data_IF_500900883711
#
_entry.id   IF_500900883711
#
_cell.length_a   1.000
_cell.length_b   1.000
_cell.length_c   1.000
_cell.angle_alpha   90.00
_cell.angle_beta   90.00
_cell.angle_gamma   90.00
#
_symmetry.space_group_name_H-M   'P 1'
#
loop_
_entity.id
_entity.type
_entity.pdbx_description
1 polymer ?
#
# COMPACT_ATOMS: atom_id res chain seq x y z
N UNK A 1 -8.02 66.15 -56.17
CA UNK A 1 -6.71 66.08 -56.77
C UNK A 1 -6.16 64.90 -56.70
N UNK A 2 -5.02 64.52 -58.07
CA UNK A 2 -4.35 63.19 -58.24
C UNK A 2 -5.34 62.01 -58.59
N UNK A 3 -5.41 61.72 -59.96
CA UNK A 3 -4.65 61.61 -60.87
C UNK A 3 -4.01 60.06 -60.86
N UNK A 4 -4.20 58.97 -61.99
CA UNK A 4 -3.96 57.99 -62.15
C UNK A 4 -4.21 56.85 -62.66
N UNK A 5 -4.58 56.34 -63.79
CA UNK A 5 -4.55 55.51 -64.86
C UNK A 5 -3.64 54.27 -64.43
N UNK A 6 -3.82 53.04 -65.29
CA UNK A 6 -3.66 52.77 -66.24
C UNK A 6 -4.38 51.25 -66.54
N UNK A 7 -5.18 50.87 -67.68
CA UNK A 7 -5.38 50.37 -68.96
C UNK A 7 -4.77 48.86 -68.36
N UNK A 8 -5.07 47.39 -69.07
CA UNK A 8 -6.03 47.68 -70.37
C UNK A 8 -6.65 46.31 -70.48
N UNK A 9 -7.34 45.40 -71.41
CA UNK A 9 -7.19 44.09 -72.24
C UNK A 9 -7.83 43.07 -71.91
N UNK A 10 -8.72 43.27 -72.84
CA UNK A 10 -9.34 41.21 -73.25
C UNK A 10 -10.99 40.65 -72.75
N UNK A 11 -11.54 41.37 -73.14
CA UNK A 11 -12.79 40.43 -73.54
C UNK A 11 -12.26 39.41 -74.87
N UNK A 12 -11.97 38.26 -74.30
CA UNK A 12 -12.05 36.93 -74.95
C UNK A 12 -13.03 36.18 -74.92
N UNK A 13 -14.17 36.43 -76.49
CA UNK A 13 -15.02 35.62 -76.70
C UNK A 13 -14.30 34.07 -76.50
N UNK A 14 -14.80 33.48 -75.64
CA UNK A 14 -14.72 31.59 -76.11
C UNK A 14 -16.12 30.53 -76.89
N UNK A 15 -15.98 30.47 -77.24
CA UNK A 15 -16.86 29.74 -78.44
C UNK A 15 -17.46 28.62 -77.39
N UNK A 16 -18.77 28.41 -77.71
CA UNK A 16 -19.58 26.94 -77.09
C UNK A 16 -19.19 26.05 -78.03
N UNK A 17 -18.35 25.22 -77.83
CA UNK A 17 -17.70 24.36 -78.54
C UNK A 17 -18.52 22.78 -77.50
N UNK A 18 -19.59 22.38 -77.60
CA UNK A 18 -20.50 21.08 -77.66
C UNK A 18 -19.35 19.90 -77.71
N UNK A 19 -19.00 19.49 -76.97
CA UNK A 19 -18.22 18.32 -77.10
C UNK A 19 -19.28 17.47 -76.10
N UNK A 20 -20.53 16.69 -76.24
CA UNK A 20 -21.13 15.94 -75.76
C UNK A 20 -19.78 14.53 -76.16
N UNK A 21 -18.93 14.82 -74.91
CA UNK A 21 -18.24 13.16 -74.08
C UNK A 21 -19.50 12.87 -73.71
N UNK A 22 -19.93 11.59 -73.97
CA UNK A 22 -20.70 10.65 -73.61
C UNK A 22 -20.17 10.34 -72.16
N UNK A 23 -21.06 11.05 -71.30
CA UNK A 23 -21.01 10.60 -69.68
C UNK A 23 -21.63 9.49 -69.71
N UNK A 24 -20.64 8.39 -69.88
CA UNK A 24 -20.63 7.00 -69.18
C UNK A 24 -21.57 7.13 -67.67
N UNK A 25 -22.86 6.73 -67.36
CA UNK A 25 -23.37 7.23 -65.98
C UNK A 25 -22.10 6.76 -64.85
N UNK A 26 -21.58 7.50 -64.23
CA UNK A 26 -20.98 7.33 -63.29
C UNK A 26 -21.52 6.57 -62.73
N UNK A 27 -20.85 5.05 -62.58
CA UNK A 27 -21.17 4.10 -61.50
C UNK A 27 -21.77 4.28 -60.25
N UNK A 28 -22.49 4.40 -59.71
CA UNK A 28 -23.04 4.64 -58.02
C UNK A 28 -21.89 4.18 -57.34
N UNK A 29 -21.06 5.30 -56.55
CA UNK A 29 -19.83 5.10 -56.03
C UNK A 29 -20.04 4.27 -54.99
N UNK A 30 -19.24 3.54 -54.66
CA UNK A 30 -19.71 2.44 -53.68
C UNK A 30 -18.60 2.84 -52.43
N UNK A 31 -19.06 2.21 -51.23
CA UNK A 31 -18.22 2.37 -50.18
C UNK A 31 -16.71 1.44 -50.04
N UNK A 32 -15.72 2.24 -50.03
CA UNK A 32 -14.52 1.46 -50.06
C UNK A 32 -13.86 1.83 -49.23
N UNK A 33 -13.98 2.49 -47.96
CA UNK A 33 -13.56 2.45 -46.16
C UNK A 33 -14.42 3.43 -45.75
N UNK A 34 -13.98 2.97 -44.46
CA UNK A 34 -14.39 3.92 -43.25
C UNK A 34 -13.18 4.52 -42.21
N UNK A 35 -13.39 5.87 -42.11
CA UNK A 35 -12.37 6.20 -40.59
C UNK A 35 -12.94 6.60 -39.62
N UNK A 36 -12.48 6.67 -38.66
CA UNK A 36 -12.72 7.47 -37.10
C UNK A 36 -11.83 8.32 -36.42
N UNK A 37 -12.08 9.57 -36.19
CA UNK A 37 -11.34 10.35 -35.29
C UNK A 37 -11.89 10.67 -34.23
N UNK A 38 -10.90 10.54 -33.51
CA UNK A 38 -9.72 10.68 -32.73
C UNK A 38 -9.45 9.15 -33.23
N UNK A 39 -7.83 8.52 -33.62
CA UNK A 39 -7.80 7.39 -33.78
C UNK A 39 -7.54 6.88 -32.50
N UNK A 40 -6.81 7.49 -31.38
CA UNK A 40 -6.60 7.31 -29.82
C UNK A 40 -7.11 8.59 -29.43
N UNK A 41 -7.78 8.11 -28.25
CA UNK A 41 -7.40 9.06 -27.02
C UNK A 41 -7.54 8.59 -25.65
N UNK A 42 -7.04 9.40 -24.68
CA UNK A 42 -7.01 9.49 -23.14
C UNK A 42 -7.86 10.36 -22.47
N UNK A 43 -9.17 9.65 -21.42
CA UNK A 43 -9.74 10.47 -21.42
C UNK A 43 -9.92 10.24 -19.67
N UNK A 44 -10.28 10.90 -18.67
CA UNK A 44 -10.83 10.41 -16.82
C UNK A 44 -12.14 10.41 -16.99
N UNK A 45 -12.18 9.45 -15.62
CA UNK A 45 -13.86 8.36 -15.44
C UNK A 45 -14.51 9.87 -15.37
N UNK A 46 -16.13 9.69 -15.70
CA UNK A 46 -16.93 10.83 -15.87
C UNK A 46 -16.90 11.83 -17.27
N UNK A 47 -15.71 11.75 -17.89
CA UNK A 47 -15.69 12.38 -19.00
C UNK A 47 -16.09 11.84 -20.21
N UNK A 48 -16.45 12.42 -21.37
CA UNK A 48 -16.92 12.23 -23.00
C UNK A 48 -16.01 13.01 -23.53
N UNK A 49 -16.03 11.77 -24.68
CA UNK A 49 -15.50 12.24 -25.82
C UNK A 49 -16.44 11.86 -27.28
N UNK A 50 -16.32 13.16 -27.76
CA UNK A 50 -16.90 13.06 -29.69
C UNK A 50 -15.83 12.40 -30.71
N UNK A 51 -16.86 10.86 -30.99
CA UNK A 51 -16.00 10.62 -32.24
C UNK A 51 -16.82 11.12 -33.39
N UNK A 52 -15.68 10.88 -34.24
CA UNK A 52 -16.22 11.16 -36.23
C UNK A 52 -16.19 10.42 -37.10
N UNK A 53 -16.73 9.67 -37.61
CA UNK A 53 -16.82 8.74 -39.06
C UNK A 53 -17.05 9.22 -40.20
N UNK A 54 -16.34 8.89 -41.14
CA UNK A 54 -16.12 9.69 -42.37
C UNK A 54 -16.01 8.71 -43.36
N UNK A 55 -16.87 8.05 -44.32
CA UNK A 55 -16.64 7.39 -45.07
C UNK A 55 -16.32 8.04 -46.55
N UNK A 56 -15.42 6.88 -47.55
CA UNK A 56 -14.68 7.52 -48.86
C UNK A 56 -14.92 6.05 -49.30
N UNK A 57 -15.66 6.61 -50.75
CA UNK A 57 -16.45 5.70 -51.94
C UNK A 57 -15.17 5.81 -53.11
N UNK A 58 -15.52 4.73 -53.65
CA UNK A 58 -14.79 4.49 -54.89
C UNK A 58 -14.12 5.06 -55.54
N UNK A 59 -14.96 6.22 -55.82
CA UNK A 59 -14.79 7.56 -56.81
C UNK A 59 -13.80 8.93 -56.22
N UNK A 60 -13.17 7.99 -54.61
CA UNK A 60 -12.21 9.30 -53.64
C UNK A 60 -13.42 10.12 -53.31
N UNK A 61 -14.22 10.71 -53.24
CA UNK A 61 -15.55 11.45 -52.92
C UNK A 61 -15.46 11.01 -51.28
N UNK A 62 -15.90 11.48 -50.12
CA UNK A 62 -16.05 11.76 -49.07
C UNK A 62 -16.52 12.52 -48.07
N UNK A 63 -17.47 11.55 -47.23
CA UNK A 63 -18.57 12.16 -46.69
C UNK A 63 -18.72 11.82 -45.16
N UNK A 64 -19.10 13.25 -44.72
CA UNK A 64 -19.16 12.50 -42.94
C UNK A 64 -20.66 11.82 -42.29
N UNK A 65 -20.35 10.09 -41.86
CA UNK A 65 -21.28 9.41 -41.42
C UNK A 65 -21.53 8.45 -39.82
N UNK A 66 -21.32 10.19 -39.29
CA UNK A 66 -21.45 9.93 -37.61
C UNK A 66 -22.79 9.41 -37.20
N UNK A 67 -23.50 9.70 -37.96
CA UNK A 67 -25.06 9.18 -37.74
C UNK A 67 -25.47 8.28 -38.48
N UNK A 68 -24.87 8.06 -39.39
CA UNK A 68 -25.42 6.27 -40.44
C UNK A 68 -24.81 5.24 -39.67
N UNK A 69 -23.58 5.40 -39.42
CA UNK A 69 -22.62 4.17 -38.92
C UNK A 69 -23.26 3.51 -37.58
N UNK A 70 -23.38 2.38 -37.67
CA UNK A 70 -23.26 1.25 -36.45
C UNK A 70 -22.01 1.62 -35.13
N UNK A 71 -22.52 1.91 -34.48
CA UNK A 71 -21.96 2.47 -33.24
C UNK A 71 -20.99 0.97 -32.19
N UNK A 72 -19.98 0.51 -31.52
CA UNK A 72 -19.60 -0.19 -30.52
C UNK A 72 -18.58 0.11 -30.08
N UNK A 73 -18.82 0.06 -28.79
CA UNK A 73 -17.67 -0.31 -27.50
C UNK A 73 -17.31 -2.13 -27.41
N UNK A 74 -16.09 -2.18 -27.74
CA UNK A 74 -15.68 -3.61 -26.97
C UNK A 74 -15.88 -3.78 -25.39
N UNK A 75 -15.63 -2.88 -24.49
CA UNK A 75 -15.82 -2.90 -23.07
C UNK A 75 -16.90 -1.75 -22.61
N UNK A 76 -18.45 -2.51 -22.28
CA UNK A 76 -19.22 -1.20 -22.13
C UNK A 76 -19.24 -0.57 -20.29
N UNK A 77 -18.46 -1.40 -19.89
CA UNK A 77 -17.95 -1.27 -18.31
C UNK A 77 -16.75 -0.30 -18.60
N UNK A 78 -16.35 -0.09 -19.46
CA UNK A 78 -14.59 0.94 -19.48
C UNK A 78 -15.45 2.08 -19.99
N UNK A 79 -15.66 2.17 -21.19
CA UNK A 79 -16.59 3.08 -21.88
C UNK A 79 -17.72 2.77 -23.01
N UNK A 80 -19.17 3.50 -23.10
CA UNK A 80 -19.90 3.50 -24.08
C UNK A 80 -19.93 4.31 -24.76
N UNK A 81 -20.42 4.06 -25.84
CA UNK A 81 -20.77 5.35 -27.01
C UNK A 81 -22.01 5.37 -27.31
N UNK A 82 -22.80 6.31 -27.68
CA UNK A 82 -24.09 6.54 -28.29
C UNK A 82 -24.01 6.33 -29.91
N UNK A 83 -25.16 6.09 -30.47
CA UNK A 83 -25.50 6.64 -32.17
C UNK A 83 -25.14 7.51 -32.71
N UNK A 84 -25.37 9.11 -31.77
CA UNK A 84 -24.37 10.17 -32.13
C UNK A 84 -22.59 10.00 -32.25
N UNK A 85 -22.36 9.08 -31.62
CA UNK A 85 -20.54 8.97 -32.24
C UNK A 85 -19.93 9.66 -30.59
N UNK A 86 -20.85 9.86 -29.30
CA UNK A 86 -20.53 10.49 -28.21
C UNK A 86 -19.96 9.23 -27.17
N UNK A 87 -18.86 9.41 -26.81
CA UNK A 87 -18.31 8.34 -25.83
C UNK A 87 -17.94 8.84 -24.51
N UNK A 88 -18.62 7.42 -23.21
CA UNK A 88 -18.47 8.15 -22.10
C UNK A 88 -17.85 7.40 -21.28
N UNK A 89 -16.67 7.57 -20.31
CA UNK A 89 -15.75 7.06 -20.04
C UNK A 89 -16.81 6.24 -18.18
N UNK A 90 -16.48 5.52 -18.18
CA UNK A 90 -17.21 4.87 -17.15
C UNK A 90 -16.36 4.12 -16.01
N UNK A 91 -15.35 3.20 -16.18
CA UNK A 91 -14.27 2.94 -15.77
C UNK A 91 -12.92 2.76 -16.21
N UNK A 92 -11.81 2.95 -15.11
CA UNK A 92 -10.72 2.55 -15.98
C UNK A 92 -10.36 1.77 -16.83
N UNK A 93 -9.87 1.60 -18.05
CA UNK A 93 -9.42 0.53 -18.70
C UNK A 93 -9.10 1.10 -20.09
N UNK A 94 -8.91 -0.23 -21.07
CA UNK A 94 -8.75 -0.08 -22.37
C UNK A 94 -10.13 -0.17 -23.18
N UNK A 95 -11.17 0.88 -24.20
CA UNK A 95 -11.59 0.27 -25.10
C UNK A 95 -11.56 0.05 -26.49
N UNK A 96 -11.91 -0.52 -27.49
CA UNK A 96 -11.67 -0.01 -28.65
C UNK A 96 -12.84 0.37 -29.30
N UNK A 97 -13.34 1.18 -30.00
CA UNK A 97 -14.67 2.05 -30.49
C UNK A 97 -14.78 1.74 -31.89
N UNK A 98 -15.53 0.93 -32.77
CA UNK A 98 -15.46 0.51 -33.61
C UNK A 98 -17.02 0.84 -34.28
N UNK A 99 -16.72 1.89 -35.76
CA UNK A 99 -17.61 1.84 -36.50
C UNK A 99 -17.72 1.17 -37.64
N UNK A 100 -19.68 0.95 -38.16
CA UNK A 100 -19.49 -0.10 -39.15
C UNK A 100 -20.54 0.84 -39.86
N UNK A 101 -20.28 0.58 -41.24
CA UNK A 101 -21.37 0.66 -42.12
C UNK A 101 -20.75 0.14 -43.29
N UNK A 102 -22.01 -0.53 -43.81
CA UNK A 102 -22.65 -1.71 -45.16
C UNK A 102 -20.74 -2.65 -45.00
N UNK A 103 -21.02 -3.12 -43.95
CA UNK A 103 -20.02 -3.97 -43.73
C UNK A 103 -18.16 -4.17 -43.45
N UNK A 104 -17.98 -2.36 -43.79
CA UNK A 104 -17.27 -1.90 -43.46
C UNK A 104 -16.81 -1.58 -41.92
N UNK A 105 -15.27 -1.49 -41.40
CA UNK A 105 -15.31 -1.13 -40.05
C UNK A 105 -14.17 -0.07 -40.08
N UNK A 106 -14.10 0.56 -38.86
CA UNK A 106 -13.05 1.35 -38.71
C UNK A 106 -12.66 1.25 -37.18
N UNK A 107 -11.53 1.59 -36.40
CA UNK A 107 -11.41 1.32 -35.02
C UNK A 107 -10.99 2.64 -34.45
N UNK A 108 -10.99 3.00 -33.40
CA UNK A 108 -9.78 3.52 -32.68
C UNK A 108 -9.98 3.30 -31.38
N UNK A 109 -8.89 3.87 -30.69
CA UNK A 109 -8.66 2.94 -29.09
C UNK A 109 -8.94 4.66 -28.13
N UNK A 110 -9.71 3.69 -26.90
CA UNK A 110 -10.13 4.78 -25.64
C UNK A 110 -9.39 4.31 -24.63
N UNK A 111 -8.49 5.36 -23.81
CA UNK A 111 -7.99 5.01 -23.11
C UNK A 111 -8.54 5.76 -21.56
N UNK A 112 -9.16 4.92 -20.52
CA UNK A 112 -10.19 5.62 -19.38
C UNK A 112 -8.62 5.69 -18.17
N UNK A 113 -8.48 7.06 -18.13
CA UNK A 113 -7.43 6.90 -16.99
C UNK A 113 -7.87 6.71 -15.18
N UNK A 114 -6.91 6.32 -14.87
CA UNK A 114 -7.44 6.05 -13.05
C UNK A 114 -7.63 7.68 -12.63
N UNK A 115 -8.52 7.94 -12.28
CA UNK A 115 -8.59 9.12 -11.06
C UNK A 115 -7.16 9.36 -10.24
N UNK A 116 -6.89 10.07 -9.59
CA UNK A 116 -5.32 10.54 -8.54
C UNK A 116 -6.22 10.82 -7.09
N UNK A 117 -5.74 10.24 -5.96
CA UNK A 117 -5.50 10.66 -4.47
C UNK A 117 -4.08 11.42 -4.38
N UNK A 118 -4.41 12.49 -3.21
CA UNK A 118 -3.36 12.80 -2.74
C UNK A 118 -3.20 12.28 -1.30
N UNK A 119 -2.10 12.02 -1.28
CA UNK A 119 -1.37 11.12 -0.22
C UNK A 119 -0.58 12.18 0.69
N UNK A 120 -0.63 12.73 2.00
CA UNK A 120 0.23 13.24 2.93
C UNK A 120 1.40 12.06 3.16
N UNK A 121 2.71 12.05 2.50
CA UNK A 121 3.94 11.21 3.39
C UNK A 121 4.44 11.40 4.18
N UNK A 122 4.88 10.80 5.64
CA UNK A 122 5.24 10.52 6.57
C UNK A 122 7.08 11.30 6.37
N UNK A 123 7.29 12.26 4.91
CA UNK A 123 7.91 13.21 5.15
C UNK A 123 7.58 14.30 4.51
N UNK A 124 6.30 14.50 4.95
CA UNK A 124 5.33 16.25 5.22
C UNK A 124 5.09 16.17 3.32
N UNK A 125 4.84 15.21 2.54
CA UNK A 125 4.99 15.42 0.90
C UNK A 125 3.74 15.08 0.34
N UNK A 126 2.98 16.22 -0.35
CA UNK A 126 2.03 16.06 -1.26
C UNK A 126 2.52 15.16 -2.57
N UNK A 127 1.50 13.68 -2.61
CA UNK A 127 1.98 12.83 -3.95
C UNK A 127 0.60 12.41 -4.42
N UNK A 128 0.52 12.53 -5.57
CA UNK A 128 -0.35 12.65 -6.26
C UNK A 128 -0.30 10.61 -6.54
N UNK A 129 -0.87 10.17 -6.16
CA UNK A 129 -1.56 8.63 -6.85
C UNK A 129 -2.31 7.87 -7.23
N UNK A 130 -2.36 7.11 -8.40
CA UNK A 130 -3.61 6.80 -9.14
C UNK A 130 -4.45 5.65 -8.29
N UNK A 131 -5.86 6.25 -7.98
CA UNK A 131 -6.90 5.37 -7.76
C UNK A 131 -7.75 4.22 -8.52
N UNK A 132 -7.97 3.23 -8.36
CA UNK A 132 -7.24 2.42 -7.30
C UNK A 132 -5.89 2.05 -7.72
N UNK A 133 -4.90 2.15 -7.00
CA UNK A 133 -3.91 1.53 -7.50
C UNK A 133 -3.54 -0.02 -7.86
N UNK A 134 -3.28 -0.49 -8.85
CA UNK A 134 -2.92 -1.93 -9.35
C UNK A 134 -1.77 -2.48 -9.37
N UNK A 135 -0.73 -1.91 -9.47
CA UNK A 135 0.87 -2.76 -9.16
C UNK A 135 1.92 -1.36 -8.27
N UNK A 136 2.05 -2.59 -7.76
CA UNK A 136 3.21 -1.87 -6.53
C UNK A 136 4.31 -2.25 -6.44
N UNK A 137 5.45 -1.13 -6.34
CA UNK A 137 6.62 -2.04 -5.56
C UNK A 137 6.53 -1.70 -4.25
N UNK A 138 7.00 -3.24 -3.13
CA UNK A 138 7.10 -2.36 -2.09
C UNK A 138 8.35 -2.69 -1.21
N UNK A 139 9.09 -1.17 -1.05
CA UNK A 139 10.17 -1.34 -0.43
C UNK A 139 10.12 -1.35 1.31
N UNK A 140 8.86 -1.20 1.98
CA UNK A 140 8.23 -1.28 3.30
C UNK A 140 8.05 -2.11 3.28
N UNK A 141 8.29 -3.13 4.62
CA UNK A 141 7.70 -4.44 4.70
C UNK A 141 6.41 -4.80 5.81
N UNK A 142 5.89 -3.09 6.38
CA UNK A 142 5.07 -3.10 7.16
C UNK A 142 3.71 -2.58 5.93
N UNK A 143 4.22 -1.84 5.08
CA UNK A 143 2.94 -1.06 4.11
C UNK A 143 2.95 -2.99 3.34
N UNK A 144 4.23 -3.57 2.58
CA UNK A 144 3.78 -5.04 2.53
C UNK A 144 2.27 -5.95 3.31
N UNK A 145 3.19 -6.19 4.13
CA UNK A 145 1.94 -6.40 5.76
C UNK A 145 0.10 -5.74 5.45
N UNK A 146 0.21 -4.51 5.23
CA UNK A 146 -0.90 -3.93 4.97
C UNK A 146 -1.84 -4.52 4.05
N UNK A 147 -0.97 -4.55 2.65
CA UNK A 147 -1.45 -4.09 1.64
C UNK A 147 -1.91 -6.23 1.51
N UNK A 148 -1.55 -6.51 2.53
CA UNK A 148 -1.75 -8.29 1.88
C UNK A 148 -3.25 -8.08 2.96
N UNK A 149 -3.88 -7.59 4.02
CA UNK A 149 -4.22 -7.50 4.97
C UNK A 149 -5.57 -6.71 4.18
N UNK A 150 -4.88 -5.75 3.59
CA UNK A 150 -6.50 -4.98 2.56
C UNK A 150 -6.97 -6.15 1.10
N UNK A 151 -6.36 -7.02 1.48
CA UNK A 151 -6.95 -7.66 0.36
C UNK A 151 -5.95 -7.37 -1.05
N UNK A 152 -5.19 -6.74 -1.07
CA UNK A 152 -4.55 -6.83 -2.11
C UNK A 152 -2.92 -7.24 -2.46
N UNK A 153 -2.58 -7.91 -2.17
CA UNK A 153 -1.20 -8.99 -1.68
C UNK A 153 -0.93 -8.96 -3.77
N UNK A 154 -2.11 -9.04 -4.23
CA UNK A 154 -1.59 -9.09 -5.52
C UNK A 154 -1.94 -8.50 -6.51
N UNK A 155 -1.17 -7.23 -6.06
CA UNK A 155 -1.16 -5.96 -6.68
C UNK A 155 0.33 -5.89 -6.45
N UNK A 156 0.68 -6.58 -5.67
CA UNK A 156 2.50 -6.34 -5.37
C UNK A 156 3.12 -6.93 -6.49
N UNK A 157 3.62 -5.78 -7.32
CA UNK A 157 4.49 -6.76 -8.35
C UNK A 157 5.91 -7.32 -8.27
N UNK A 158 6.58 -6.03 -7.01
CA UNK A 158 7.96 -6.32 -6.60
C UNK A 158 8.08 -6.14 -5.49
N UNK A 159 9.03 -6.25 -4.26
CA UNK A 159 9.43 -6.22 -3.09
C UNK A 159 10.94 -6.29 -2.79
N UNK A 160 11.17 -5.49 -1.72
CA UNK A 160 12.48 -5.18 -0.66
C UNK A 160 12.76 -7.36 -0.50
N UNK A 161 14.03 -7.16 -0.49
CA UNK A 161 14.31 -8.44 0.24
C UNK A 161 13.60 -8.51 1.80
N UNK A 162 13.70 -7.71 2.44
CA UNK A 162 12.73 -7.51 3.77
C UNK A 162 11.43 -7.87 4.08
N UNK A 163 10.59 -7.60 2.91
CA UNK A 163 9.25 -7.96 2.83
C UNK A 163 8.93 -9.60 3.07
N UNK A 164 9.17 -10.11 4.47
CA UNK A 164 8.83 -11.63 4.38
C UNK A 164 7.62 -12.22 4.97
N UNK A 165 6.91 -11.14 5.06
CA UNK A 165 5.33 -11.85 5.96
C UNK A 165 4.31 -10.60 4.66
N UNK A 166 3.27 -11.53 4.44
CA UNK A 166 2.77 -12.92 4.46
C UNK A 166 3.76 -13.93 4.07
N UNK A 167 3.64 -15.01 3.97
CA UNK A 167 5.35 -15.93 3.12
C UNK A 167 4.42 -15.87 1.79
N UNK A 168 3.50 -15.50 1.34
CA UNK A 168 3.37 -15.01 -0.26
C UNK A 168 3.81 -13.70 -0.79
N UNK A 169 4.26 -12.68 0.60
CA UNK A 169 5.27 -11.69 -0.52
C UNK A 169 6.38 -12.56 -1.07
N UNK A 170 6.92 -13.67 -0.67
CA UNK A 170 8.28 -13.79 -0.92
C UNK A 170 8.31 -14.36 -2.41
N UNK A 171 7.05 -14.83 -2.92
CA UNK A 171 6.40 -14.90 -4.32
C UNK A 171 6.86 -13.62 -5.51
N UNK A 172 6.91 -12.86 -4.86
CA UNK A 172 7.00 -11.30 -5.99
C UNK A 172 8.83 -11.25 -5.82
N UNK A 173 8.55 -9.97 -6.97
CA UNK A 173 10.18 -10.30 -7.81
C UNK A 173 11.02 -9.55 -6.71
N UNK A 174 12.17 -9.41 -6.46
CA UNK A 174 12.78 -9.06 -5.20
C UNK A 174 13.88 -7.95 -5.83
N UNK A 175 14.00 -7.06 -5.31
CA UNK A 175 14.74 -6.14 -5.67
C UNK A 175 15.77 -5.55 -4.82
N UNK A 176 16.08 -6.73 -4.18
CA UNK A 176 17.26 -6.15 -2.98
C UNK A 176 17.03 -5.29 -2.09
N UNK A 177 17.74 -4.33 -1.59
CA UNK A 177 17.70 -3.58 -0.73
C UNK A 177 16.58 -2.50 -0.34
N UNK A 178 16.08 -2.32 0.54
CA UNK A 178 14.84 -1.25 0.78
C UNK A 178 15.25 0.31 0.21
N UNK A 179 17.03 0.15 0.97
CA UNK A 179 17.37 1.43 0.93
C UNK A 179 18.42 1.42 -0.74
N UNK A 180 18.59 1.37 -0.98
CA UNK A 180 19.19 0.95 -2.51
C UNK A 180 18.61 -0.14 -3.39
N UNK A 181 17.32 0.04 -3.78
CA UNK A 181 16.77 -1.33 -4.65
C UNK A 181 17.69 -1.53 -6.19
N UNK A 182 17.02 -2.36 -6.56
CA UNK A 182 17.81 -2.77 -7.91
C UNK A 182 16.62 -1.50 -8.87
N UNK A 183 16.87 -0.57 -9.73
CA UNK A 183 16.70 0.44 -10.20
C UNK A 183 16.62 -0.21 -11.46
N UNK A 184 17.14 -0.81 -12.30
CA UNK A 184 16.93 -2.08 -13.26
C UNK A 184 15.31 -2.59 -13.76
N UNK A 185 15.59 -3.86 -12.71
CA UNK A 185 14.59 -4.30 -12.39
C UNK A 185 13.57 -3.92 -11.56
N UNK A 186 13.40 -2.72 -11.03
CA UNK A 186 12.07 -1.96 -10.82
C UNK A 186 11.35 -1.52 -11.59
N UNK A 187 12.27 -0.85 -12.45
CA UNK A 187 11.73 -0.10 -13.68
C UNK A 187 10.64 -0.85 -14.73
N UNK A 188 11.70 -2.55 -15.02
CA UNK A 188 10.64 -3.14 -15.51
C UNK A 188 9.85 -3.95 -14.79
N UNK A 189 8.99 -3.83 -13.86
CA UNK A 189 8.42 -3.93 -13.32
C UNK A 189 6.88 -3.04 -13.53
N UNK A 190 7.17 -1.88 -14.12
CA UNK A 190 6.62 -0.84 -14.75
C UNK A 190 5.40 -0.12 -13.32
N UNK A 191 5.50 -0.52 -11.98
CA UNK A 191 4.23 -0.10 -11.18
C UNK A 191 3.87 1.13 -10.87
N UNK A 192 2.85 1.24 -10.52
CA UNK A 192 2.13 2.71 -10.48
C UNK A 192 2.79 3.33 -9.57
N UNK A 193 3.04 3.10 -8.69
CA UNK A 193 3.20 3.40 -6.91
C UNK A 193 4.66 2.58 -6.32
N UNK A 194 5.43 3.39 -6.04
CA UNK A 194 6.80 2.78 -5.08
C UNK A 194 6.18 3.26 -3.89
N UNK A 195 5.84 2.21 -2.77
CA UNK A 195 6.06 2.08 -1.24
C UNK A 195 7.04 2.22 -0.82
N UNK A 196 7.50 3.33 0.00
CA UNK A 196 9.27 3.23 0.78
C UNK A 196 9.58 3.85 1.98
N UNK A 197 10.47 3.08 2.50
CA UNK A 197 10.67 3.91 3.90
C UNK A 197 11.36 5.14 3.95
N UNK A 198 11.78 6.30 4.96
CA UNK A 198 12.70 7.37 4.79
C UNK A 198 13.81 7.32 4.36
N UNK A 199 14.49 6.19 4.58
CA UNK A 199 15.83 6.01 4.26
C UNK A 199 15.97 5.05 2.85
N UNK A 200 14.89 5.51 2.25
CA UNK A 200 15.29 5.07 0.86
C UNK A 200 16.16 6.29 -0.01
N UNK A 201 17.25 6.08 -0.41
CA UNK A 201 18.72 7.06 -1.32
C UNK A 201 17.43 8.24 -1.59
N UNK A 202 17.79 9.66 -1.44
CA UNK A 202 16.92 10.70 -1.94
C UNK A 202 17.09 10.41 -3.57
N UNK A 203 18.69 10.12 -4.20
CA UNK A 203 18.94 10.32 -5.35
C UNK A 203 18.17 8.84 -6.42
N UNK A 204 17.84 8.10 -5.56
CA UNK A 204 16.94 6.71 -6.32
C UNK A 204 15.44 6.96 -5.94
N UNK A 205 14.83 7.50 -4.91
CA UNK A 205 13.74 8.60 -5.18
C UNK A 205 13.33 9.40 -6.28
N UNK A 206 14.09 10.46 -6.36
CA UNK A 206 14.08 11.43 -7.87
C UNK A 206 14.05 10.77 -8.70
N UNK A 207 15.43 9.34 -9.09
CA UNK A 207 15.17 8.63 -10.54
C UNK A 207 13.76 7.78 -10.88
N UNK A 208 13.07 7.39 -9.77
CA UNK A 208 11.73 6.92 -9.68
C UNK A 208 10.71 7.87 -10.05
N UNK A 209 10.82 9.20 -9.78
CA UNK A 209 9.97 10.20 -9.68
C UNK A 209 10.02 10.78 -11.19
N UNK A 210 11.28 11.27 -11.23
CA UNK A 210 11.38 11.36 -12.89
C UNK A 210 11.60 10.19 -14.10
N UNK A 211 11.34 9.07 -13.58
CA UNK A 211 10.45 8.49 -14.65
C UNK A 211 8.60 8.12 -15.02
N UNK A 212 8.30 8.91 -13.91
CA UNK A 212 6.54 9.25 -13.54
C UNK A 212 6.18 8.34 -12.81
N UNK A 213 7.12 8.08 -11.53
CA UNK A 213 6.49 6.79 -10.97
C UNK A 213 6.21 7.10 -9.40
N UNK A 214 4.77 7.67 -8.69
CA UNK A 214 5.20 8.41 -7.61
C UNK A 214 5.93 7.19 -6.42
N UNK A 215 6.22 8.15 -5.41
CA UNK A 215 6.92 7.33 -4.37
C UNK A 215 6.04 7.88 -3.01
N UNK A 216 5.21 6.84 -2.57
CA UNK A 216 5.46 6.66 -1.06
C UNK A 216 5.78 7.13 -0.04
N UNK A 217 6.37 7.89 1.24
CA UNK A 217 7.06 7.28 2.04
C UNK A 217 6.49 7.20 3.28
N UNK A 218 6.82 5.67 3.59
CA UNK A 218 5.94 5.67 4.76
C UNK A 218 7.06 4.88 5.83
N UNK A 219 7.05 5.39 7.09
CA UNK A 219 7.75 4.06 8.28
C UNK A 219 7.02 3.16 9.00
N UNK A 220 6.23 3.69 9.42
CA UNK A 220 5.10 2.67 10.11
C UNK A 220 5.47 2.48 11.47
N UNK A 221 6.80 2.40 12.03
CA UNK A 221 7.26 1.40 13.15
C UNK A 221 6.93 2.34 14.61
N UNK A 222 5.63 2.74 14.48
CA UNK A 222 4.76 2.94 15.15
C UNK A 222 3.33 2.97 15.49
N UNK A 223 2.04 2.76 16.27
CA UNK A 223 0.97 2.31 15.95
C UNK A 223 0.48 3.62 15.16
N UNK A 224 0.65 4.66 15.93
CA UNK A 224 -0.34 5.65 15.47
C UNK A 224 -0.11 6.17 13.48
N UNK A 225 1.42 6.16 13.52
CA UNK A 225 1.54 6.23 12.22
C UNK A 225 1.21 5.03 11.26
N UNK A 226 1.53 3.80 11.70
CA UNK A 226 0.63 2.65 11.02
C UNK A 226 -0.50 2.64 10.66
N UNK A 227 -1.75 3.39 11.93
CA UNK A 227 -2.61 3.33 11.39
C UNK A 227 -3.30 4.25 10.27
N UNK A 228 -2.38 5.51 10.71
CA UNK A 228 -2.30 6.70 9.31
C UNK A 228 -2.05 5.89 7.85
N UNK A 229 -1.36 4.90 7.84
CA UNK A 229 -0.57 3.91 6.73
C UNK A 229 -2.16 3.07 5.82
N UNK A 230 -2.71 2.56 7.45
CA UNK A 230 -3.73 1.79 7.03
C UNK A 230 -4.62 2.62 6.38
N UNK A 231 -5.31 3.60 6.36
CA UNK A 231 -6.01 4.26 5.77
C UNK A 231 -5.82 5.22 4.73
N UNK A 232 -4.11 5.79 4.57
CA UNK A 232 -4.09 5.96 3.09
C UNK A 232 -3.82 4.93 2.11
N UNK A 233 -3.12 3.96 2.35
CA UNK A 233 -3.49 2.43 1.90
C UNK A 233 -4.77 1.98 1.81
N UNK A 234 -5.88 2.21 2.09
CA UNK A 234 -6.91 1.59 1.74
C UNK A 234 -7.48 3.12 0.57
N UNK A 235 -7.26 4.07 0.78
CA UNK A 235 -7.75 5.25 -0.23
C UNK A 235 -6.99 4.85 -1.36
N UNK A 236 -5.65 4.80 -1.34
CA UNK A 236 -4.77 4.71 -2.70
C UNK A 236 -5.58 3.59 -3.08
N UNK A 237 -5.74 2.40 -2.52
CA UNK A 237 -6.27 0.97 -3.16
C UNK A 237 -7.69 0.96 -3.41
N UNK A 238 -8.77 1.88 -3.18
CA UNK A 238 -9.79 2.20 -3.20
C UNK A 238 -11.26 0.94 -2.72
N UNK A 239 -10.14 0.25 -1.26
CA UNK A 239 -10.55 -0.35 -0.43
C UNK A 239 -11.07 0.06 0.98
N UNK A 240 -11.31 1.39 1.41
CA UNK A 240 -11.61 1.85 2.23
C UNK A 240 -12.23 1.14 3.60
N UNK A 241 -13.22 0.52 3.34
CA UNK A 241 -14.20 -0.74 3.94
C UNK A 241 -13.05 -1.80 4.81
N UNK A 242 -12.24 -2.40 3.98
CA UNK A 242 -11.34 -3.17 4.30
C UNK A 242 -10.37 -2.47 5.18
N UNK A 243 -9.90 -1.10 5.31
CA UNK A 243 -9.03 -0.76 5.95
C UNK A 243 -9.92 -0.29 7.18
N UNK A 244 -10.69 0.27 7.43
CA UNK A 244 -11.47 0.16 8.33
C UNK A 244 -11.84 -1.04 9.38
N UNK A 245 -12.05 -2.29 8.72
CA UNK A 245 -11.99 -3.59 9.18
C UNK A 245 -11.00 -3.85 10.28
N UNK A 246 -9.52 -3.23 9.75
CA UNK A 246 -8.32 -3.50 9.90
C UNK A 246 -8.07 -2.86 11.20
N UNK A 247 -8.29 -1.28 10.72
CA UNK A 247 -8.25 -0.36 11.85
C UNK A 247 -9.30 -0.30 13.65
N UNK A 248 -10.37 -0.89 12.76
CA UNK A 248 -11.51 -1.44 14.12
C UNK A 248 -10.95 -2.48 14.73
N UNK A 249 -10.13 -3.67 14.21
CA UNK A 249 -9.81 -4.54 14.98
C UNK A 249 -8.59 -4.05 15.52
N UNK A 250 -7.57 -3.18 15.47
CA UNK A 250 -6.75 -2.69 15.99
C UNK A 250 -7.09 -1.87 17.52
N UNK A 251 -8.39 -0.58 16.63
CA UNK A 251 -8.88 0.32 17.76
C UNK A 251 -9.69 -0.60 18.72
N UNK A 252 -10.09 -1.60 18.64
CA UNK A 252 -10.62 -2.69 19.70
C UNK A 252 -9.61 -2.62 20.71
N UNK A 253 -8.85 -3.29 20.90
CA UNK A 253 -7.97 -3.78 21.72
C UNK A 253 -7.02 -2.73 22.27
N UNK A 254 -6.89 -1.52 21.79
CA UNK A 254 -6.43 -0.17 22.13
C UNK A 254 -7.08 0.55 22.93
N UNK A 255 -8.61 0.57 23.17
CA UNK A 255 -9.53 1.14 23.17
C UNK A 255 -10.02 0.40 24.47
N UNK A 256 -10.04 -1.22 24.26
CA UNK A 256 -10.60 -1.69 25.78
C UNK A 256 -9.16 -1.78 26.53
N UNK A 257 -7.65 -1.91 26.39
CA UNK A 257 -6.92 -1.68 27.31
C UNK A 257 -6.29 -0.27 27.86
N UNK A 258 -7.14 0.69 27.26
CA UNK A 258 -7.44 2.52 27.62
C UNK A 258 -8.27 2.27 28.84
N UNK A 259 -9.45 2.16 28.61
CA UNK A 259 -10.34 1.76 29.15
C UNK A 259 -10.09 1.25 30.64
N UNK A 260 -9.74 0.12 30.62
CA UNK A 260 -9.47 -0.81 31.59
C UNK A 260 -8.44 -0.25 32.69
N UNK A 261 -7.43 0.23 31.81
CA UNK A 261 -6.41 0.74 32.48
C UNK A 261 -6.77 2.56 33.33
N UNK A 262 -7.11 3.47 32.83
CA UNK A 262 -7.26 4.72 33.22
C UNK A 262 -8.17 5.24 34.29
N UNK A 263 -8.35 4.35 35.38
CA UNK A 263 -8.31 4.20 36.83
C UNK A 263 -7.04 4.09 37.71
N UNK A 264 -6.09 3.46 36.80
CA UNK A 264 -4.74 3.02 37.27
C UNK A 264 -3.52 4.06 38.51
N UNK A 265 -3.65 4.40 39.30
CA UNK A 265 -2.99 5.36 39.87
C UNK A 265 -1.62 4.77 39.90
N UNK A 266 -0.43 5.82 39.82
CA UNK A 266 0.87 5.87 39.41
C UNK A 266 1.45 4.35 40.32
N UNK A 267 1.30 4.21 41.43
CA UNK A 267 1.44 3.21 42.46
C UNK A 267 0.61 1.91 41.98
N UNK A 268 0.02 1.47 41.01
CA UNK A 268 -0.54 0.43 40.76
C UNK A 268 -0.02 0.33 39.50
N UNK A 269 0.80 1.12 38.45
CA UNK A 269 1.64 0.73 37.53
C UNK A 269 3.07 0.19 37.87
N UNK A 270 3.47 -1.48 37.17
CA UNK A 270 4.58 -1.40 37.59
C UNK A 270 5.06 -1.19 36.58
N UNK A 271 6.91 -1.28 37.70
CA UNK A 271 8.07 -1.10 37.25
C UNK A 271 8.32 -1.78 36.12
N UNK A 272 8.60 -1.82 34.64
CA UNK A 272 8.87 -2.63 33.76
C UNK A 272 10.38 -2.40 33.00
N UNK A 273 11.42 -3.02 33.18
CA UNK A 273 12.56 -3.21 32.49
C UNK A 273 12.28 -4.27 31.21
N UNK A 274 12.76 -2.96 30.09
CA UNK A 274 12.78 -3.58 28.70
C UNK A 274 13.83 -4.08 28.16
N UNK A 275 14.21 -5.74 27.78
CA UNK A 275 15.29 -5.59 26.94
C UNK A 275 15.52 -6.00 25.60
N UNK A 276 16.45 -5.38 24.82
CA UNK A 276 16.01 -5.88 23.47
C UNK A 276 17.28 -7.07 23.68
N UNK A 277 17.11 -7.50 22.24
CA UNK A 277 17.48 -8.64 21.92
C UNK A 277 19.30 -8.63 22.21
N UNK A 278 20.02 -7.57 22.82
CA UNK A 278 21.39 -8.01 23.60
C UNK A 278 21.06 -7.31 25.30
N UNK A 279 21.33 -8.16 25.76
CA UNK A 279 21.94 -8.22 27.06
C UNK A 279 22.28 -6.64 27.41
N UNK A 280 21.12 -6.39 28.19
CA UNK A 280 21.31 -5.31 29.13
C UNK A 280 21.17 -4.27 28.08
N UNK A 281 20.63 -4.19 27.02
CA UNK A 281 20.53 -3.33 25.82
C UNK A 281 18.89 -2.86 25.68
N UNK A 282 18.62 -1.20 26.49
CA UNK A 282 17.00 -0.99 26.70
C UNK A 282 16.50 -0.15 25.96
N UNK A 283 15.58 1.00 25.99
CA UNK A 283 14.72 1.50 25.21
C UNK A 283 14.47 2.83 26.10
N UNK A 284 14.59 4.01 25.95
CA UNK A 284 14.18 5.62 26.36
C UNK A 284 13.05 6.09 26.12
N UNK A 285 12.67 6.77 26.29
CA UNK A 285 11.34 7.86 25.93
C UNK A 285 11.57 7.86 24.56
N UNK A 286 10.49 7.92 23.59
CA UNK A 286 10.40 8.19 22.16
C UNK A 286 10.61 7.19 21.18
N UNK A 287 10.60 5.92 21.69
CA UNK A 287 11.02 4.80 20.92
C UNK A 287 9.67 3.90 20.54
N UNK A 288 9.31 2.89 20.15
CA UNK A 288 8.04 2.71 19.97
C UNK A 288 7.73 1.16 20.85
N UNK A 289 8.85 0.67 21.17
CA UNK A 289 8.83 -0.18 22.62
C UNK A 289 8.29 0.59 24.13
N UNK A 290 8.91 1.93 23.79
CA UNK A 290 8.32 2.51 24.96
C UNK A 290 7.22 2.59 25.41
N UNK A 291 6.79 3.46 24.26
CA UNK A 291 5.15 3.41 23.79
C UNK A 291 4.14 2.01 24.37
N UNK A 292 4.24 1.18 23.99
CA UNK A 292 3.98 0.28 23.93
C UNK A 292 4.30 -0.11 25.58
N UNK A 293 4.86 -0.03 26.72
CA UNK A 293 5.10 -0.36 27.79
C UNK A 293 4.20 0.48 28.29
N UNK A 294 4.34 1.78 27.81
CA UNK A 294 3.53 3.23 28.19
C UNK A 294 1.52 2.76 28.01
N UNK A 295 1.27 2.26 27.07
CA UNK A 295 0.34 1.83 26.23
C UNK A 295 -0.36 0.50 27.38
N UNK A 296 0.40 0.02 27.47
CA UNK A 296 -0.31 -1.26 28.37
C UNK A 296 -0.21 -1.04 29.64
N UNK A 297 -0.11 0.61 30.26
CA UNK A 297 0.20 1.23 31.75
C UNK A 297 1.27 0.22 32.37
N UNK A 298 2.22 0.37 31.62
CA UNK A 298 3.69 0.10 32.52
C UNK A 298 4.29 1.13 32.78
N UNK A 299 5.32 1.29 33.47
CA UNK A 299 6.45 2.52 33.88
C UNK A 299 7.48 1.94 33.84
N UNK A 300 8.26 2.54 32.29
CA UNK A 300 9.47 1.96 31.68
C UNK A 300 10.84 2.48 32.44
N UNK A 301 11.62 1.93 33.36
CA UNK A 301 12.62 2.15 34.03
C UNK A 301 13.71 2.66 33.79
N UNK A 302 13.81 3.18 32.40
CA UNK A 302 14.77 3.12 31.35
C UNK A 302 14.71 4.60 30.33
N UNK A 303 13.05 5.29 30.80
CA UNK A 303 12.04 6.12 29.93
C UNK A 303 13.08 7.02 30.17
N UNK A 304 13.89 7.77 31.07
CA UNK A 304 14.55 8.84 31.14
C UNK A 304 16.10 8.84 30.52
N UNK A 305 16.36 7.89 30.38
CA UNK A 305 17.94 7.91 29.87
C UNK A 305 18.21 8.38 28.67
N UNK A 306 19.06 9.25 28.39
CA UNK A 306 19.39 10.27 27.30
C UNK A 306 19.38 10.25 26.24
N UNK A 307 20.00 8.50 25.60
CA UNK A 307 20.03 7.97 24.31
C UNK A 307 19.04 7.35 24.45
N UNK A 308 18.78 6.88 22.83
CA UNK A 308 17.18 6.20 22.71
C UNK A 308 17.06 4.50 23.16
N UNK A 309 18.70 4.08 23.05
CA UNK A 309 18.76 2.79 22.97
C UNK A 309 20.18 2.32 23.33
N UNK A 310 20.11 2.76 25.27
CA UNK A 310 21.09 2.57 26.20
C UNK A 310 21.26 1.13 26.26
N UNK A 311 22.89 0.63 26.72
CA UNK A 311 23.04 -0.29 27.24
C UNK A 311 23.37 -0.11 28.99
N UNK A 312 22.83 -0.35 29.68
CA UNK A 312 22.61 -0.15 30.87
C UNK A 312 23.78 -1.40 31.78
N UNK A 313 24.37 -1.01 32.87
CA UNK A 313 25.01 -2.01 33.41
C UNK A 313 23.83 -2.72 34.42
N UNK A 314 24.32 -3.82 34.90
CA UNK A 314 23.70 -5.22 35.83
C UNK A 314 23.11 -4.68 37.27
N UNK A 315 24.02 -3.66 38.01
CA UNK A 315 23.86 -2.52 38.53
C UNK A 315 23.03 -1.37 39.07
N UNK A 316 22.80 -0.77 37.46
CA UNK A 316 22.12 0.14 37.28
C UNK A 316 20.24 -0.79 37.35
N UNK A 317 20.51 -1.76 36.76
CA UNK A 317 18.74 -2.28 36.95
C UNK A 317 18.77 -2.88 38.02
N UNK A 318 19.68 -3.65 38.98
CA UNK A 318 19.45 -3.69 40.04
C UNK A 318 18.58 -2.60 41.13
N UNK A 319 19.23 -1.40 41.17
CA UNK A 319 18.89 0.02 41.77
C UNK A 319 17.65 0.07 41.55
N UNK A 320 17.27 0.13 40.25
CA UNK A 320 15.85 0.40 39.76
C UNK A 320 14.78 -0.99 40.31
N UNK A 321 15.52 -2.14 40.39
CA UNK A 321 14.30 -3.31 40.81
C UNK A 321 13.60 -3.47 40.64
N UNK A 322 13.00 -4.00 39.38
CA UNK A 322 11.59 -3.72 38.47
C UNK A 322 11.04 -4.82 38.88
N UNK A 323 10.13 -4.55 38.63
CA UNK A 323 8.98 -5.46 39.54
C UNK A 323 8.44 -6.36 37.51
N UNK A 324 9.04 -6.74 36.61
CA UNK A 324 8.51 -7.16 35.33
C UNK A 324 9.65 -7.05 34.66
N UNK A 325 10.08 -7.99 33.83
CA UNK A 325 10.95 -7.66 32.59
C UNK A 325 10.36 -8.17 31.29
N UNK A 326 10.51 -7.57 30.53
CA UNK A 326 9.89 -7.80 29.14
C UNK A 326 11.47 -7.96 28.10
N UNK A 327 11.95 -9.17 28.07
CA UNK A 327 13.15 -9.56 26.57
C UNK A 327 12.11 -9.80 25.37
N UNK A 328 12.65 -8.70 24.70
CA UNK A 328 12.29 -9.03 23.06
C UNK A 328 13.06 -9.66 22.15
N UNK A 329 12.85 -10.96 21.94
CA UNK A 329 13.59 -12.00 21.05
C UNK A 329 13.98 -11.50 19.68
N UNK A 330 15.02 -11.75 18.95
CA UNK A 330 15.29 -11.45 17.84
C UNK A 330 15.06 -12.56 17.01
N UNK A 331 14.89 -12.42 15.70
CA UNK A 331 15.34 -13.38 14.91
C UNK A 331 16.30 -14.18 14.88
N UNK A 332 17.62 -13.74 15.17
CA UNK A 332 18.57 -14.19 15.41
C UNK A 332 18.39 -15.31 16.71
N UNK A 333 18.38 -14.32 18.02
CA UNK A 333 18.08 -15.45 19.00
C UNK A 333 17.38 -17.02 18.90
N UNK A 334 16.17 -16.66 17.80
CA UNK A 334 15.63 -17.71 17.62
C UNK A 334 16.38 -18.89 16.19
N UNK A 335 17.31 -18.61 15.97
CA UNK A 335 18.10 -19.16 14.88
C UNK A 335 17.48 -18.45 13.70
N UNK A 336 17.18 -17.91 13.48
CA UNK A 336 16.05 -17.60 12.43
C UNK A 336 14.96 -18.07 11.66
N UNK A 337 14.19 -18.80 12.68
CA UNK A 337 13.46 -19.71 12.82
C UNK A 337 12.11 -18.67 12.23
N UNK A 338 11.56 -19.39 10.88
CA UNK A 338 10.27 -18.52 10.94
C UNK A 338 9.34 -18.30 12.42
N UNK A 339 9.49 -19.32 13.06
CA UNK A 339 8.30 -20.20 13.59
C UNK A 339 8.76 -20.25 14.91
N UNK A 340 9.11 -19.32 16.10
CA UNK A 340 9.52 -20.08 17.39
C UNK A 340 8.53 -20.88 18.06
N UNK A 341 9.01 -21.98 19.10
CA UNK A 341 9.07 -23.08 19.49
C UNK A 341 8.65 -22.65 21.33
N UNK A 342 7.47 -23.26 21.99
CA UNK A 342 7.64 -22.59 23.55
C UNK A 342 8.91 -23.22 23.95
N UNK A 343 9.69 -24.24 23.44
CA UNK A 343 11.21 -24.24 24.05
C UNK A 343 11.92 -23.49 23.85
N UNK A 344 12.34 -22.75 22.31
CA UNK A 344 13.01 -21.86 22.48
C UNK A 344 12.76 -20.63 22.90
N UNK A 345 11.66 -19.88 23.26
CA UNK A 345 11.20 -18.45 23.55
C UNK A 345 11.67 -19.18 25.38
N UNK A 346 11.01 -20.36 26.25
CA UNK A 346 11.73 -21.02 27.64
C UNK A 346 13.53 -21.13 27.35
N UNK A 347 14.07 -21.33 26.60
CA UNK A 347 15.83 -21.02 26.63
C UNK A 347 16.08 -19.53 27.20
N UNK A 348 15.52 -18.87 26.46
CA UNK A 348 15.65 -17.30 26.63
C UNK A 348 15.43 -16.73 27.14
N UNK A 349 14.25 -17.32 28.19
CA UNK A 349 13.69 -17.00 29.35
C UNK A 349 14.76 -17.59 30.47
N UNK A 350 15.25 -18.71 30.76
CA UNK A 350 15.53 -18.96 31.69
C UNK A 350 17.18 -18.97 31.41
N UNK A 351 17.56 -18.09 30.32
CA UNK A 351 19.07 -17.37 30.44
C UNK A 351 18.93 -15.82 31.12
N UNK A 352 17.72 -15.11 30.72
CA UNK A 352 17.92 -13.98 31.01
C UNK A 352 17.02 -14.13 32.98
N UNK A 353 16.85 -14.97 33.25
CA UNK A 353 16.20 -15.27 34.80
C UNK A 353 17.78 -15.81 35.50
N UNK A 354 18.51 -16.64 34.98
CA UNK A 354 19.82 -17.04 35.24
C UNK A 354 21.09 -15.95 35.44
N UNK A 355 20.66 -14.79 34.58
CA UNK A 355 22.13 -14.13 34.14
C UNK A 355 22.15 -13.24 35.54
N UNK A 356 23.20 -13.03 36.12
CA UNK A 356 24.79 -12.67 37.22
C UNK A 356 23.90 -11.07 37.04
N UNK A 357 23.07 -10.76 38.12
CA UNK A 357 22.42 -9.24 38.42
C UNK A 357 20.90 -9.26 38.32
N UNK A 358 20.65 -9.85 37.26
CA UNK A 358 19.34 -9.94 37.09
C UNK A 358 18.06 -10.90 37.77
N UNK A 359 19.14 -12.32 37.97
CA UNK A 359 18.74 -13.19 39.36
C UNK A 359 18.45 -12.92 40.45
N UNK A 360 19.01 -11.31 41.21
CA UNK A 360 18.85 -10.73 42.46
C UNK A 360 17.40 -9.49 42.20
N UNK A 361 16.73 -8.91 40.76
CA UNK A 361 15.93 -8.53 40.95
C UNK A 361 14.69 -8.90 41.23
N UNK A 362 13.57 -7.87 41.72
CA UNK A 362 11.91 -8.55 42.13
C UNK A 362 11.32 -9.41 40.85
N UNK A 363 11.48 -9.17 39.74
CA UNK A 363 10.89 -9.88 38.19
C UNK A 363 11.39 -11.02 38.55
N UNK A 364 12.62 -11.38 38.62
CA UNK A 364 13.27 -12.58 38.41
C UNK A 364 12.54 -13.42 39.56
N UNK A 365 12.72 -12.98 40.99
CA UNK A 365 12.57 -13.69 42.37
C UNK A 365 10.82 -14.03 42.30
N UNK A 366 9.99 -13.03 41.88
CA UNK A 366 8.42 -13.56 41.39
C UNK A 366 8.24 -14.05 40.44
N UNK A 367 8.97 -14.71 39.32
CA UNK A 367 9.34 -14.90 37.98
C UNK A 367 8.31 -14.07 36.84
N UNK A 368 8.35 -13.31 37.12
CA UNK A 368 7.96 -11.81 36.06
C UNK A 368 8.59 -11.58 34.93
N UNK A 369 9.29 -12.62 34.11
CA UNK A 369 9.95 -12.13 32.64
C UNK A 369 9.51 -12.99 32.21
N UNK A 370 9.58 -12.32 30.94
CA UNK A 370 8.12 -12.90 29.87
C UNK A 370 9.40 -12.43 29.01
N UNK A 371 9.11 -13.14 27.74
CA UNK A 371 9.91 -12.68 26.26
C UNK A 371 8.82 -13.38 25.26
N UNK A 372 8.60 -11.70 24.93
CA UNK A 372 8.10 -11.78 23.51
C UNK A 372 8.43 -11.75 21.91
N UNK A 373 8.07 -12.03 20.85
CA UNK A 373 8.94 -12.12 19.57
C UNK A 373 8.49 -10.33 19.10
N UNK A 374 9.65 -10.01 18.80
CA UNK A 374 8.91 -8.62 17.71
C UNK A 374 8.61 -8.43 16.44
N UNK A 375 8.17 -9.78 16.05
CA UNK A 375 7.46 -9.91 15.12
C UNK A 375 6.16 -9.63 15.61
N UNK A 376 5.76 -9.52 16.44
CA UNK A 376 4.22 -9.61 17.27
C UNK A 376 4.25 -7.68 17.71
N UNK A 377 5.28 -7.48 18.19
CA UNK A 377 5.39 -5.67 18.31
C UNK A 377 5.69 -4.48 17.35
N UNK A 378 5.60 -5.41 15.94
CA UNK A 378 5.79 -4.34 14.38
C UNK A 378 4.16 -4.34 14.11
N UNK A 379 4.56 -3.91 12.76
CA UNK A 379 3.25 -3.65 11.46
C UNK A 379 2.09 -4.11 12.01
N UNK A 380 1.37 -4.31 11.40
CA UNK A 380 -0.50 -4.55 11.42
C UNK A 380 -0.47 -5.38 12.85
N UNK A 381 0.78 -6.36 13.24
CA UNK A 381 0.69 -7.52 14.58
C UNK A 381 1.04 -6.77 15.76
N UNK A 382 1.60 -5.28 15.50
CA UNK A 382 1.63 -4.72 17.17
C UNK A 382 0.87 -5.24 18.22
N UNK A 383 -0.59 -4.80 17.54
CA UNK A 383 -1.86 -5.02 18.93
C UNK A 383 -1.90 -5.88 19.52
N UNK A 384 -1.30 -7.32 18.93
CA UNK A 384 -1.24 -8.66 19.78
C UNK A 384 0.07 -8.67 20.24
N UNK A 385 0.98 -7.83 20.52
CA UNK A 385 2.15 -7.29 21.63
C UNK A 385 1.58 -6.64 22.60
N UNK A 386 0.99 -5.84 21.88
CA UNK A 386 0.03 -4.54 23.17
C UNK A 386 -0.66 -5.27 24.22
N UNK A 387 -1.54 -6.91 23.86
CA UNK A 387 -2.21 -7.25 24.53
C UNK A 387 -1.20 -8.48 25.21
N UNK A 388 -0.31 -8.58 24.95
CA UNK A 388 0.66 -9.73 25.76
C UNK A 388 0.89 -8.81 26.80
N UNK A 389 1.95 -7.43 26.75
CA UNK A 389 2.04 -6.52 27.49
C UNK A 389 0.87 -6.19 28.19
N UNK A 390 -0.12 -5.57 27.82
CA UNK A 390 -1.77 -5.43 29.11
C UNK A 390 -1.87 -6.54 30.11
N UNK A 391 -2.09 -8.08 29.52
CA UNK A 391 -1.80 -9.13 30.45
C UNK A 391 -1.15 -9.46 31.40
N UNK A 392 0.33 -9.24 31.12
CA UNK A 392 1.51 -9.00 31.91
C UNK A 392 1.62 -8.39 32.79
N UNK A 393 1.11 -7.35 32.96
CA UNK A 393 1.19 -5.84 33.56
C UNK A 393 0.02 -5.68 34.21
N UNK A 394 -0.83 -6.09 33.57
CA UNK A 394 -2.16 -6.10 34.71
C UNK A 394 -3.31 -7.52 34.86
N UNK A 395 -3.02 -9.00 35.16
CA UNK A 395 -3.45 -10.03 34.98
C UNK A 395 -4.73 -9.67 35.51
N UNK A 396 -5.67 -9.39 36.38
CA UNK A 396 -6.82 -9.08 36.95
C UNK A 396 -7.53 -8.33 36.29
N UNK A 397 -6.93 -7.38 35.11
CA UNK A 397 -7.83 -6.46 34.46
C UNK A 397 -8.16 -7.24 33.33
N UNK A 398 -7.34 -8.38 32.78
CA UNK A 398 -7.10 -9.16 31.48
C UNK A 398 -7.43 -10.39 31.43
N UNK A 399 -8.34 -10.87 32.30
CA UNK A 399 -8.33 -12.33 32.88
C UNK A 399 -8.96 -12.98 31.35
N UNK A 400 -9.89 -12.40 30.93
CA UNK A 400 -10.98 -12.90 29.69
C UNK A 400 -10.02 -12.71 28.20
N UNK A 401 -8.67 -12.08 28.61
CA UNK A 401 -8.33 -11.41 27.07
C UNK A 401 -7.36 -12.99 26.84
N UNK A 402 -7.06 -13.21 25.45
CA UNK A 402 -6.03 -14.35 24.93
C UNK A 402 -5.37 -13.93 24.07
N UNK A 403 -3.96 -12.95 24.49
CA UNK A 403 -3.15 -12.85 23.24
C UNK A 403 -2.99 -13.50 22.13
N UNK A 404 -3.03 -14.99 22.20
CA UNK A 404 -2.54 -16.44 21.29
C UNK A 404 -3.74 -16.15 20.44
N UNK A 405 -5.65 -16.24 20.87
CA UNK A 405 -6.54 -16.63 20.29
C UNK A 405 -6.37 -14.98 19.16
N UNK A 406 -5.97 -13.86 19.98
CA UNK A 406 -6.19 -12.45 18.72
C UNK A 406 -5.51 -12.52 17.84
N UNK A 407 -4.06 -13.33 17.91
CA UNK A 407 -2.88 -13.41 16.85
C UNK A 407 -3.40 -14.04 16.05
N UNK A 408 -4.52 -15.44 16.32
CA UNK A 408 -5.25 -16.48 15.48
C UNK A 408 -6.10 -15.48 14.76
N UNK A 409 -7.09 -14.63 15.16
CA UNK A 409 -8.25 -14.34 14.57
C UNK A 409 -7.88 -13.23 13.46
N UNK A 410 -6.75 -12.66 13.88
CA UNK A 410 -5.69 -11.54 12.84
C UNK A 410 -4.91 -12.66 11.74
N UNK A 411 -4.69 -13.31 12.10
CA UNK A 411 -3.84 -14.11 10.79
C UNK A 411 -4.75 -14.74 10.31
N UNK A 412 -6.08 -15.62 10.30
CA UNK A 412 -7.08 -15.95 9.80
C UNK A 412 -7.90 -14.78 9.15
N UNK A 413 -8.58 -13.80 9.62
CA UNK A 413 -9.11 -13.00 9.31
C UNK A 413 -8.62 -11.84 8.03
N UNK A 414 -7.43 -11.35 8.36
CA UNK A 414 -6.74 -10.20 7.54
C UNK A 414 -5.75 -11.41 6.47
N UNK A 415 -5.34 -13.00 6.78
CA UNK A 415 -4.22 -13.07 5.70
C UNK A 415 -4.28 -14.19 5.45
N UNK A 416 -6.07 -14.76 5.64
CA UNK A 416 -5.92 -16.06 5.43
C UNK A 416 -4.89 -17.61 5.91
N UNK A 417 -4.45 -17.11 7.31
CA UNK A 417 -3.30 -18.19 7.57
C UNK A 417 -3.58 -18.62 8.90
N UNK A 418 -3.66 -19.93 9.12
CA UNK A 418 -2.93 -20.50 10.66
C UNK A 418 -2.23 -19.73 11.17
N UNK A 419 -2.52 -19.67 12.47
CA UNK A 419 -1.30 -19.34 13.45
C UNK A 419 -0.34 -20.65 13.67
N UNK A 420 0.74 -20.49 13.57
CA UNK A 420 1.94 -21.66 14.08
C UNK A 420 2.98 -20.72 14.72
N UNK A 421 3.39 -21.65 16.10
CA UNK A 421 4.18 -21.04 16.97
C UNK A 421 3.70 -20.67 18.06
N UNK A 422 4.97 -19.86 18.61
CA UNK A 422 4.52 -18.99 20.15
C UNK A 422 5.42 -17.87 20.44
N UNK A 423 4.65 -16.55 19.99
CA UNK A 423 4.98 -15.59 19.94
C UNK A 423 5.13 -14.69 21.55
N UNK A 424 4.55 -15.07 22.65
CA UNK A 424 4.94 -15.32 23.86
C UNK A 424 5.39 -15.81 25.00
N UNK A 425 5.83 -15.37 26.03
CA UNK A 425 6.27 -16.41 26.69
C UNK A 425 6.39 -16.10 28.27
N UNK A 426 6.16 -16.48 29.40
CA UNK A 426 5.17 -17.15 29.78
C UNK A 426 3.88 -17.47 29.12
N UNK A 427 2.52 -18.20 29.19
CA UNK A 427 1.17 -18.00 29.00
C UNK A 427 0.45 -18.62 29.97
N UNK A 428 0.43 -17.74 30.74
CA UNK A 428 -0.26 -17.94 32.15
C UNK A 428 -1.79 -18.37 31.94
N UNK A 429 -2.16 -17.75 30.82
CA UNK A 429 -3.39 -18.07 30.60
C UNK A 429 -3.98 -19.32 29.77
N UNK A 430 -3.10 -20.16 29.46
CA UNK A 430 -3.30 -21.51 29.29
C UNK A 430 -2.57 -22.00 29.82
N UNK A 431 -3.49 -23.29 30.39
CA UNK A 431 -2.76 -24.32 31.57
C UNK A 431 -1.73 -24.68 31.09
N UNK A 432 -0.62 -24.63 31.04
CA UNK A 432 0.51 -24.97 30.55
C UNK A 432 1.54 -25.91 31.92
N UNK A 433 0.71 -27.05 31.51
CA UNK A 433 1.43 -28.38 32.53
C UNK A 433 2.83 -28.41 31.79
#
# INVERSE_FOLDING_TARGET
>A
MKKGAILAGMMVVCLIASLIAGCAPAGKATLASISVAPASARIKVGEAIQYRATATYSDGSTEPVTTEVTWSSSDSAVATISAQGLARAKAPGKATITATLEGKSALATLVVMRPMVTIVDEAGRYVEVPCPTQRIASLNSYAAEVLYALGAGDRIVARSKYCVFPPAVKEKVNLGSSTSPNMEILLEQRPDVVIANLWLKQELRETIEKAGIPVVLFNAWKIDPLRLMVKDLGLMLDERARAEELLGFIDRYLDLIKARTKKLKVEEKPLVFYESFKPYSTVSSGTASHDLITLASGINVAAGEPIRYPVVSAEWVLERNPEIIVHSASSKELGYKAIPTAEDMRAIRSEVMTRKGLSLVRAVKDGKVYVINMKVTTGPRVVVGLTYYAKWFHPDLFQDIDPTAIHKELLERFYGLKLEGVFGYPRPWKGEK
#
